data_IF_726322174004
#
_entry.id   IF_726322174004
#
_cell.length_a   1.000
_cell.length_b   1.000
_cell.length_c   1.000
_cell.angle_alpha   90.00
_cell.angle_beta   90.00
_cell.angle_gamma   90.00
#
_symmetry.space_group_name_H-M   'P 1'
#
loop_
_entity.id
_entity.type
_entity.pdbx_description
1 polymer ?
#
# COMPACT_ATOMS: atom_id res chain seq x y z
N UNK A 1 -16.04 20.07 13.97
CA UNK A 1 -15.64 18.62 13.29
C UNK A 1 -16.57 17.69 12.45
N UNK A 2 -17.96 18.15 13.31
CA UNK A 2 -19.22 17.43 12.32
C UNK A 2 -18.79 18.07 11.13
N UNK A 3 -19.22 18.98 11.18
CA UNK A 3 -18.86 20.24 9.34
C UNK A 3 -17.81 19.60 8.80
N UNK A 4 -16.86 19.68 9.22
CA UNK A 4 -15.25 18.75 8.52
C UNK A 4 -15.77 17.85 8.00
N UNK A 5 -16.27 16.96 8.98
CA UNK A 5 -16.77 15.38 8.80
C UNK A 5 -17.67 15.18 7.29
N UNK A 6 -18.66 15.87 7.80
CA UNK A 6 -19.32 16.37 6.28
C UNK A 6 -19.04 16.64 5.24
N UNK A 7 -17.70 17.55 5.00
CA UNK A 7 -17.52 17.94 4.03
C UNK A 7 -16.83 17.10 3.41
N UNK A 8 -15.82 16.50 3.97
CA UNK A 8 -14.82 15.60 3.80
C UNK A 8 -15.40 14.34 3.17
N UNK A 9 -16.69 14.11 3.68
CA UNK A 9 -17.35 13.00 3.22
C UNK A 9 -18.32 13.68 1.91
N UNK A 10 -18.70 14.58 1.54
CA UNK A 10 -19.44 15.16 0.23
C UNK A 10 -18.31 14.88 -0.45
N UNK A 11 -16.82 15.48 -0.69
CA UNK A 11 -15.80 15.17 -1.38
C UNK A 11 -15.75 14.11 -1.48
N UNK A 12 -15.52 12.82 -0.91
CA UNK A 12 -15.73 11.57 -0.82
C UNK A 12 -16.82 10.67 -2.43
N UNK A 13 -17.86 11.55 -1.89
CA UNK A 13 -19.23 11.53 -3.50
C UNK A 13 -18.27 11.10 -4.72
N UNK A 14 -18.14 12.64 -5.57
CA UNK A 14 -17.91 12.71 -6.36
C UNK A 14 -16.17 12.12 -6.84
N UNK A 15 -15.75 12.52 -6.13
CA UNK A 15 -14.31 10.88 -6.15
C UNK A 15 -14.46 9.74 -6.49
N UNK A 16 -15.61 9.03 -5.98
CA UNK A 16 -15.99 7.61 -5.83
C UNK A 16 -16.86 7.25 -7.21
N UNK A 17 -17.45 8.56 -7.51
CA UNK A 17 -18.40 8.44 -9.10
C UNK A 17 -17.12 8.61 -10.02
N UNK A 18 -16.14 9.62 -9.86
CA UNK A 18 -15.45 9.63 -11.02
C UNK A 18 -14.23 8.69 -11.33
N UNK A 19 -14.29 7.94 -9.79
CA UNK A 19 -13.26 6.51 -9.76
C UNK A 19 -14.00 5.54 -11.11
N UNK A 20 -15.33 5.28 -10.40
CA UNK A 20 -16.02 4.45 -11.29
C UNK A 20 -16.80 4.54 -12.61
N UNK A 21 -16.67 5.81 -13.02
CA UNK A 21 -16.58 6.02 -15.00
C UNK A 21 -14.83 5.80 -14.69
N UNK A 22 -13.96 6.19 -14.47
CA UNK A 22 -12.73 5.90 -15.39
C UNK A 22 -12.47 4.67 -15.40
N UNK A 23 -12.84 3.72 -14.34
CA UNK A 23 -12.18 2.04 -14.42
C UNK A 23 -13.15 1.73 -15.30
N UNK A 24 -14.42 2.22 -15.27
CA UNK A 24 -15.33 1.08 -16.29
C UNK A 24 -15.07 2.06 -18.13
N UNK A 25 -14.21 2.99 -18.16
CA UNK A 25 -14.40 3.85 -19.13
C UNK A 25 -12.72 2.68 -19.44
N UNK A 26 -11.38 2.68 -18.39
CA UNK A 26 -10.59 2.18 -18.72
C UNK A 26 -10.20 0.97 -19.24
N UNK A 27 -10.82 -0.24 -18.54
CA UNK A 27 -11.01 -1.15 -18.66
C UNK A 27 -11.86 -1.81 -20.23
N UNK A 28 -12.64 -1.14 -20.44
CA UNK A 28 -13.06 -1.29 -22.09
C UNK A 28 -12.41 -0.51 -22.94
N UNK A 29 -10.96 0.21 -22.68
CA UNK A 29 -10.02 0.55 -23.67
C UNK A 29 -8.82 -0.88 -23.84
N UNK A 30 -9.21 -1.55 -22.75
CA UNK A 30 -7.76 -2.65 -22.53
C UNK A 30 -8.35 -3.49 -24.03
N UNK A 31 -7.61 -3.60 -25.04
CA UNK A 31 -7.81 -4.41 -26.04
C UNK A 31 -8.40 -5.74 -25.90
N UNK A 32 -9.76 -6.40 -26.21
CA UNK A 32 -9.77 -8.01 -26.47
C UNK A 32 -10.92 -8.45 -25.95
N UNK A 33 -12.09 -8.87 -26.56
CA UNK A 33 -13.02 -9.41 -25.79
C UNK A 33 -13.75 -10.17 -24.81
N UNK A 34 -13.89 -9.96 -23.56
CA UNK A 34 -13.67 -10.78 -22.10
C UNK A 34 -14.22 -12.04 -22.57
N UNK A 35 -15.36 -12.50 -23.31
CA UNK A 35 -16.05 -13.45 -23.64
C UNK A 35 -15.27 -14.33 -24.15
N UNK A 36 -13.78 -14.04 -24.69
CA UNK A 36 -13.07 -14.80 -25.54
C UNK A 36 -12.07 -15.83 -24.17
N UNK A 37 -12.26 -14.82 -23.40
CA UNK A 37 -11.31 -15.25 -22.21
C UNK A 37 -12.21 -16.16 -21.22
N UNK A 38 -13.78 -15.97 -21.26
CA UNK A 38 -14.47 -17.22 -20.52
C UNK A 38 -14.78 -18.65 -21.01
N UNK A 39 -14.33 -18.49 -22.12
CA UNK A 39 -14.64 -19.61 -23.26
C UNK A 39 -13.33 -20.70 -23.78
N UNK A 40 -12.31 -19.85 -23.67
CA UNK A 40 -10.95 -20.53 -24.06
C UNK A 40 -10.68 -20.31 -25.84
N UNK A 41 -9.65 -20.26 -26.14
CA UNK A 41 -9.08 -20.37 -27.51
C UNK A 41 -10.12 -21.69 -28.37
N UNK A 42 -10.87 -22.15 -27.85
CA UNK A 42 -10.87 -23.18 -28.39
C UNK A 42 -12.54 -22.99 -29.43
N UNK A 43 -12.44 -21.78 -29.60
CA UNK A 43 -13.24 -21.51 -31.20
C UNK A 43 -14.97 -21.40 -30.42
N UNK A 44 -15.85 -20.90 -29.97
CA UNK A 44 -17.37 -21.06 -30.07
C UNK A 44 -17.94 -20.45 -30.97
N UNK A 45 -19.24 -21.51 -31.24
CA UNK A 45 -20.24 -20.91 -32.00
C UNK A 45 -20.78 -19.56 -31.84
N UNK A 46 -20.88 -18.96 -33.34
CA UNK A 46 -21.30 -17.61 -32.97
C UNK A 46 -22.87 -17.32 -32.03
N UNK A 47 -23.33 -18.44 -31.63
CA UNK A 47 -24.26 -18.31 -31.18
C UNK A 47 -24.02 -18.30 -29.53
N UNK A 48 -23.46 -19.19 -29.04
CA UNK A 48 -22.62 -19.42 -27.89
C UNK A 48 -22.22 -17.92 -27.78
N UNK A 49 -21.60 -17.34 -28.16
CA UNK A 49 -20.90 -16.09 -28.10
C UNK A 49 -21.96 -14.84 -27.56
N UNK A 50 -23.12 -15.09 -28.44
CA UNK A 50 -24.31 -13.83 -28.59
C UNK A 50 -24.88 -14.50 -27.07
N UNK A 51 -24.63 -15.46 -26.92
CA UNK A 51 -25.58 -15.94 -25.60
C UNK A 51 -24.84 -14.99 -24.39
N UNK A 52 -23.63 -15.05 -24.42
CA UNK A 52 -22.36 -14.63 -23.20
C UNK A 52 -22.15 -13.35 -23.07
N UNK A 53 -22.26 -12.85 -24.32
CA UNK A 53 -22.49 -11.00 -24.50
C UNK A 53 -23.92 -10.69 -23.72
N UNK A 54 -25.03 -11.05 -24.47
CA UNK A 54 -26.09 -11.10 -23.41
C UNK A 54 -26.10 -11.21 -21.87
N UNK A 55 -25.59 -12.56 -21.57
CA UNK A 55 -25.89 -12.40 -19.87
C UNK A 55 -24.78 -11.59 -19.41
N UNK A 56 -23.76 -11.24 -19.94
CA UNK A 56 -23.03 -10.18 -19.52
C UNK A 56 -23.90 -8.52 -19.50
N UNK A 57 -24.08 -8.60 -20.24
CA UNK A 57 -25.43 -7.29 -20.88
C UNK A 57 -24.00 -6.37 -21.69
N UNK A 58 -23.53 -7.16 -22.51
CA UNK A 58 -22.40 -6.35 -23.14
C UNK A 58 -22.92 -6.12 -25.04
N UNK A 59 -24.39 -6.41 -24.95
CA UNK A 59 -25.15 -6.11 -25.42
C UNK A 59 -25.44 -4.88 -26.02
N UNK A 60 -25.90 -4.37 -24.78
CA UNK A 60 -26.20 -2.82 -24.23
C UNK A 60 -25.78 -1.73 -24.36
N UNK A 61 -26.35 -0.68 -25.01
CA UNK A 61 -25.72 0.41 -24.72
C UNK A 61 -25.00 0.81 -24.06
N UNK A 62 -23.53 1.41 -23.86
CA UNK A 62 -22.59 1.32 -22.79
C UNK A 62 -22.92 2.28 -21.65
N UNK A 63 -23.96 3.35 -22.02
CA UNK A 63 -24.50 4.33 -20.96
C UNK A 63 -25.59 3.28 -20.06
N UNK A 64 -25.90 2.26 -20.26
CA UNK A 64 -27.06 1.27 -19.76
C UNK A 64 -25.89 0.47 -18.83
N UNK A 65 -24.81 -0.31 -19.32
CA UNK A 65 -23.98 -1.13 -18.67
C UNK A 65 -23.29 -0.15 -17.36
N UNK A 66 -22.99 0.92 -17.56
CA UNK A 66 -22.43 1.61 -16.94
C UNK A 66 -23.56 2.06 -15.54
N UNK A 67 -24.99 2.24 -15.74
CA UNK A 67 -25.82 2.21 -14.71
C UNK A 67 -26.10 1.18 -14.44
N UNK A 68 -25.92 0.37 -14.54
CA UNK A 68 -26.12 -1.37 -14.14
C UNK A 68 -24.92 -1.60 -12.95
N UNK A 69 -23.76 -1.67 -13.34
CA UNK A 69 -22.69 -1.34 -12.83
C UNK A 69 -22.70 -0.61 -11.89
N UNK A 70 -23.17 0.28 -11.78
CA UNK A 70 -22.99 1.73 -10.51
C UNK A 70 -24.36 0.90 -9.71
N UNK A 71 -25.42 0.62 -10.49
CA UNK A 71 -26.68 0.00 -9.28
C UNK A 71 -26.10 -1.28 -8.75
N UNK A 72 -25.48 -2.14 -8.89
CA UNK A 72 -24.84 -3.19 -8.52
C UNK A 72 -24.05 -2.83 -7.63
N UNK A 73 -22.66 -2.04 -7.33
CA UNK A 73 -22.09 -1.35 -6.52
C UNK A 73 -22.85 -1.02 -5.57
N UNK A 74 -23.67 -0.45 -5.39
CA UNK A 74 -25.03 0.44 -4.43
C UNK A 74 -25.00 -1.55 -3.90
N UNK A 75 -25.61 -1.93 -4.27
CA UNK A 75 -26.18 -3.10 -3.84
C UNK A 75 -25.09 -3.89 -2.74
N UNK A 76 -23.31 -3.48 -3.12
CA UNK A 76 -22.41 -4.28 -2.56
C UNK A 76 -22.05 -5.69 -3.24
N UNK A 77 -22.42 -5.15 -4.97
CA UNK A 77 -22.37 -6.78 -5.56
C UNK A 77 -21.00 -5.91 -6.68
N UNK A 78 -19.88 -6.96 -6.51
CA UNK A 78 -18.64 -6.31 -7.25
C UNK A 78 -18.21 -7.19 -8.28
N UNK A 79 -19.53 -8.30 -8.42
CA UNK A 79 -19.55 -9.34 -9.65
C UNK A 79 -18.58 -10.30 -9.43
N UNK A 80 -18.51 -11.77 -10.34
CA UNK A 80 -17.71 -12.98 -10.31
C UNK A 80 -17.18 -12.55 -11.16
N UNK A 81 -15.07 -13.14 -10.16
CA UNK A 81 -14.62 -13.08 -12.00
C UNK A 81 -14.59 -14.25 -13.04
N UNK A 82 -14.71 -13.63 -14.12
CA UNK A 82 -14.95 -14.96 -15.11
C UNK A 82 -13.75 -15.72 -15.02
N UNK A 83 -12.34 -15.69 -14.89
CA UNK A 83 -11.37 -16.45 -14.92
C UNK A 83 -11.61 -17.82 -13.79
N UNK A 84 -11.89 -17.26 -12.56
CA UNK A 84 -12.04 -18.27 -11.31
C UNK A 84 -13.24 -18.86 -10.84
N UNK A 85 -14.54 -17.98 -11.60
CA UNK A 85 -15.72 -18.36 -10.92
C UNK A 85 -16.08 -17.87 -9.85
N UNK A 86 -15.39 -17.19 -9.06
CA UNK A 86 -15.19 -16.81 -7.43
C UNK A 86 -15.49 -15.23 -7.39
N UNK A 87 -17.00 -15.47 -6.47
CA UNK A 87 -16.93 -13.59 -6.36
C UNK A 87 -15.98 -12.90 -5.77
N UNK A 88 -15.83 -11.39 -6.61
CA UNK A 88 -14.65 -10.82 -6.35
C UNK A 88 -14.86 -10.03 -4.88
N UNK A 89 -14.98 -9.94 -4.55
CA UNK A 89 -15.14 -9.75 -3.05
C UNK A 89 -14.63 -10.45 -2.24
N UNK A 90 -14.98 -12.13 -2.40
CA UNK A 90 -14.27 -12.89 -1.66
C UNK A 90 -12.98 -13.39 -2.10
N UNK A 91 -12.54 -13.24 -2.89
CA UNK A 91 -10.61 -13.17 -3.50
C UNK A 91 -10.20 -12.15 -2.82
N UNK A 92 -10.68 -10.64 -3.08
CA UNK A 92 -9.87 -9.61 -2.67
C UNK A 92 -9.92 -10.03 -0.97
N UNK A 93 -11.10 -10.30 -0.60
CA UNK A 93 -11.13 -10.60 1.30
C UNK A 93 -9.58 -11.87 1.04
N UNK A 94 -9.77 -12.53 0.39
CA UNK A 94 -8.41 -13.74 0.77
C UNK A 94 -7.08 -13.31 1.07
N UNK A 95 -6.84 -12.14 -0.23
CA UNK A 95 -5.68 -11.66 -0.85
C UNK A 95 -5.16 -10.37 -0.03
N UNK A 96 -6.00 -9.79 0.40
CA UNK A 96 -6.29 -8.21 0.97
C UNK A 96 -5.33 -8.31 2.34
N UNK A 97 -5.11 -9.35 3.53
CA UNK A 97 -4.39 -9.67 4.23
C UNK A 97 -3.15 -9.52 3.92
N UNK A 98 -2.25 -10.13 2.84
CA UNK A 98 -1.27 -10.09 2.35
C UNK A 98 -0.63 -9.25 2.06
N UNK A 99 -1.41 -7.98 1.49
CA UNK A 99 -0.99 -6.94 0.80
C UNK A 99 -1.33 -5.83 2.03
N UNK A 100 -1.88 -5.69 3.22
CA UNK A 100 -2.15 -5.44 4.41
C UNK A 100 -0.29 -5.32 5.25
N UNK A 101 0.20 -6.72 5.40
CA UNK A 101 1.12 -7.65 6.34
C UNK A 101 2.40 -6.57 5.35
N UNK A 102 2.25 -6.95 4.09
CA UNK A 102 3.30 -6.19 3.07
C UNK A 102 3.51 -4.82 3.31
N UNK A 103 2.35 -4.32 3.60
CA UNK A 103 2.13 -2.35 3.41
C UNK A 103 2.75 -2.14 4.92
N UNK A 104 2.02 -2.75 6.00
CA UNK A 104 2.84 -2.96 7.57
C UNK A 104 4.25 -2.80 7.52
N UNK A 105 4.93 -3.71 7.38
CA UNK A 105 6.04 -4.05 7.50
C UNK A 105 7.09 -3.30 6.49
N UNK A 106 6.60 -2.95 5.49
CA UNK A 106 7.47 -2.10 4.88
C UNK A 106 7.03 -0.48 5.65
N UNK A 107 6.62 -0.05 6.16
CA UNK A 107 6.30 1.34 7.30
C UNK A 107 6.65 1.18 8.00
N UNK A 108 6.85 -0.16 8.87
CA UNK A 108 7.34 -0.47 10.30
C UNK A 108 9.09 0.18 9.80
N UNK A 109 9.64 -0.82 8.63
CA UNK A 109 10.72 -0.86 8.40
C UNK A 109 11.50 0.91 7.89
N UNK A 110 10.54 1.89 7.04
CA UNK A 110 10.70 3.38 7.37
C UNK A 110 10.76 4.00 8.18
N UNK A 111 9.75 3.35 9.21
CA UNK A 111 9.68 4.74 10.44
C UNK A 111 10.61 4.34 11.44
N UNK A 112 10.98 2.97 11.78
CA UNK A 112 11.73 2.69 12.27
C UNK A 112 13.43 2.81 12.15
N UNK A 113 13.76 2.69 10.81
CA UNK A 113 14.87 4.00 10.29
C UNK A 113 15.17 5.14 9.87
N UNK A 114 13.67 5.34 9.47
CA UNK A 114 14.11 7.05 8.84
C UNK A 114 13.89 7.95 10.08
N UNK A 115 12.80 7.86 10.76
CA UNK A 115 13.03 8.70 12.10
C UNK A 115 14.14 8.69 13.00
N UNK A 116 14.72 7.94 13.24
CA UNK A 116 16.53 8.08 13.89
C UNK A 116 17.17 8.78 12.70
N UNK A 117 17.25 8.24 11.82
CA UNK A 117 18.30 8.75 10.87
C UNK A 117 18.03 10.52 10.90
N UNK A 118 16.95 10.34 10.79
CA UNK A 118 16.12 12.36 10.13
C UNK A 118 16.77 13.14 11.56
N UNK A 119 16.54 12.43 12.30
CA UNK A 119 16.93 12.84 13.86
C UNK A 119 18.46 13.22 14.21
N UNK A 120 19.39 12.43 13.92
CA UNK A 120 20.36 12.09 14.48
C UNK A 120 21.17 13.17 13.15
N UNK A 121 20.59 13.23 11.98
CA UNK A 121 21.41 13.88 10.95
C UNK A 121 21.07 15.58 11.11
N UNK A 122 19.96 16.02 11.74
CA UNK A 122 19.36 17.08 12.14
C UNK A 122 20.08 17.68 13.39
N UNK A 123 20.82 16.85 14.52
CA UNK A 123 21.52 17.21 15.55
C UNK A 123 22.59 17.09 15.47
N UNK A 124 23.30 16.56 13.60
CA UNK A 124 24.86 16.62 13.25
C UNK A 124 24.64 17.21 11.82
N UNK A 125 23.65 17.98 12.05
CA UNK A 125 23.59 18.94 10.79
C UNK A 125 25.00 19.74 10.16
N UNK A 126 25.23 19.71 8.80
CA UNK A 126 26.58 19.94 8.22
C UNK A 126 27.04 18.48 8.22
N UNK A 127 27.34 18.03 8.88
CA UNK A 127 28.10 16.73 8.62
C UNK A 127 28.37 15.76 7.59
N UNK A 128 29.29 14.72 7.50
CA UNK A 128 29.23 13.78 6.17
C UNK A 128 28.17 13.09 6.22
N UNK A 129 27.21 12.41 7.93
CA UNK A 129 26.41 11.54 8.08
C UNK A 129 25.15 12.43 7.41
N UNK A 130 25.05 13.87 7.74
CA UNK A 130 23.67 14.34 7.51
C UNK A 130 23.86 14.70 5.89
N UNK A 131 24.78 15.20 5.32
CA UNK A 131 25.03 14.99 3.84
C UNK A 131 25.00 14.04 3.08
N UNK A 132 25.53 12.40 3.51
CA UNK A 132 25.13 11.23 3.47
C UNK A 132 23.62 10.65 3.12
N UNK A 133 23.03 10.90 4.32
CA UNK A 133 21.79 10.53 3.88
C UNK A 133 20.93 10.98 3.30
N UNK A 134 20.86 12.30 3.24
CA UNK A 134 20.13 13.60 2.16
C UNK A 134 20.43 12.76 0.98
N UNK A 135 21.54 12.60 0.82
CA UNK A 135 22.16 11.87 -0.95
C UNK A 135 21.38 10.42 -0.96
N UNK A 136 21.66 9.77 0.05
CA UNK A 136 20.72 8.74 -0.34
C UNK A 136 19.54 8.72 -0.25
N UNK A 137 18.79 9.63 0.61
CA UNK A 137 17.05 9.92 0.37
C UNK A 137 16.47 10.12 -1.02
N UNK A 138 17.63 11.07 -1.74
CA UNK A 138 17.11 11.53 -3.24
C UNK A 138 17.75 10.51 -3.72
N UNK A 139 18.47 9.21 -3.69
CA UNK A 139 19.28 8.20 -4.51
C UNK A 139 17.77 7.48 -4.45
N UNK A 140 17.60 7.06 -3.04
CA UNK A 140 15.96 5.50 -3.12
C UNK A 140 14.76 6.70 -3.72
N UNK A 141 14.72 7.76 -3.22
CA UNK A 141 13.43 8.53 -3.52
C UNK A 141 13.33 8.14 -5.53
N UNK A 142 14.18 8.70 -6.20
CA UNK A 142 14.66 8.82 -7.29
C UNK A 142 14.75 7.58 -8.21
N UNK A 143 14.83 6.29 -7.78
CA UNK A 143 14.86 4.72 -7.91
C UNK A 143 13.43 3.93 -8.23
N UNK A 144 13.24 3.11 -9.64
CA UNK A 144 12.29 2.92 -10.20
C UNK A 144 11.96 1.25 -8.72
N UNK A 145 11.27 1.45 -7.99
CA UNK A 145 10.67 0.33 -7.52
C UNK A 145 10.97 -1.35 -7.71
N UNK A 146 10.74 -1.07 -8.96
CA UNK A 146 10.80 -2.48 -9.79
C UNK A 146 12.45 -3.02 -9.80
N UNK A 147 13.25 -1.69 -10.10
CA UNK A 147 14.54 -1.79 -10.49
C UNK A 147 15.11 -2.12 -9.40
N UNK A 148 14.76 -1.46 -8.53
CA UNK A 148 15.75 -2.04 -6.95
C UNK A 148 14.77 -2.95 -6.32
N UNK A 149 14.11 -3.64 -6.59
CA UNK A 149 13.60 -5.05 -6.56
C UNK A 149 14.37 -5.72 -7.01
N UNK A 150 14.74 -5.95 -8.27
CA UNK A 150 15.39 -6.73 -9.03
C UNK A 150 17.22 -7.13 -8.40
N UNK A 151 17.67 -5.50 -7.94
CA UNK A 151 18.73 -5.71 -7.83
C UNK A 151 18.79 -6.41 -6.17
N UNK A 152 17.79 -6.43 -5.38
CA UNK A 152 17.89 -7.04 -3.94
C UNK A 152 17.56 -8.19 -4.27
N UNK A 153 17.28 -8.83 -5.05
CA UNK A 153 16.80 -10.33 -5.15
C UNK A 153 18.29 -10.38 -5.86
N UNK A 154 18.95 -10.08 -6.76
CA UNK A 154 20.04 -10.72 -7.31
C UNK A 154 21.11 -10.62 -6.66
N UNK A 155 21.50 -9.44 -5.68
CA UNK A 155 22.76 -9.64 -4.79
C UNK A 155 22.05 -10.31 -3.73
N UNK A 156 21.04 -10.10 -2.69
CA UNK A 156 20.87 -10.29 -1.13
C UNK A 156 20.58 -11.73 -1.76
N UNK A 157 19.42 -11.90 -2.55
CA UNK A 157 18.29 -13.29 -2.30
C UNK A 157 19.29 -14.34 -3.35
N UNK A 158 19.75 -14.01 -4.68
CA UNK A 158 20.55 -15.34 -5.06
C UNK A 158 21.83 -15.49 -4.66
N UNK A 159 22.66 -14.13 -4.99
CA UNK A 159 24.30 -14.30 -4.65
C UNK A 159 24.74 -14.61 -3.51
N UNK A 160 24.18 -14.15 -2.26
CA UNK A 160 24.54 -13.90 -1.34
C UNK A 160 23.57 -15.01 -0.35
N UNK A 161 22.22 -15.73 -1.00
CA UNK A 161 21.81 -16.61 -0.60
C UNK A 161 21.30 -16.11 1.02
N UNK A 162 21.13 -14.74 1.87
CA UNK A 162 20.59 -14.19 2.64
C UNK A 162 19.17 -14.08 2.84
N UNK A 163 18.46 -14.21 1.91
CA UNK A 163 16.54 -14.04 1.60
C UNK A 163 16.46 -15.24 1.02
N UNK A 164 15.02 -15.38 0.91
CA UNK A 164 14.27 -15.86 -0.38
C UNK A 164 13.89 -15.05 -1.04
N UNK A 165 13.48 -15.77 -2.62
CA UNK A 165 13.62 -15.14 -3.83
C UNK A 165 12.42 -14.43 -3.65
N UNK A 166 11.03 -15.52 -3.47
CA UNK A 166 9.70 -14.85 -3.77
C UNK A 166 9.01 -15.41 -2.67
N UNK A 167 7.63 -15.24 -2.49
CA UNK A 167 6.55 -16.03 -1.68
C UNK A 167 6.33 -15.24 -0.15
N UNK A 168 5.54 -16.09 0.52
CA UNK A 168 5.39 -15.68 1.34
C UNK A 168 6.19 -17.10 2.90
N UNK A 169 6.33 -18.03 2.40
CA UNK A 169 6.94 -18.76 3.10
C UNK A 169 7.16 -20.33 2.21
N UNK A 170 8.48 -20.85 2.92
CA UNK A 170 8.65 -22.23 2.59
C UNK A 170 7.56 -23.48 2.49
N UNK A 171 6.28 -23.41 1.53
CA UNK A 171 5.75 -24.38 1.35
C UNK A 171 6.22 -25.80 1.34
N UNK A 172 6.78 -26.05 0.95
CA UNK A 172 8.08 -27.42 1.28
C UNK A 172 8.18 -27.72 2.54
N UNK A 173 8.37 -27.25 3.27
CA UNK A 173 8.63 -27.36 5.22
C UNK A 173 7.42 -26.95 5.62
N UNK A 174 6.46 -26.13 5.58
CA UNK A 174 5.40 -25.62 5.99
C UNK A 174 4.25 -25.66 5.12
N UNK A 175 3.26 -26.74 5.93
CA UNK A 175 1.64 -26.26 5.77
C UNK A 175 1.27 -26.04 6.58
N UNK A 176 0.37 -25.33 6.73
CA UNK A 176 -1.16 -25.03 7.32
C UNK A 176 -1.65 -24.29 6.48
N UNK A 177 -3.45 -24.42 7.23
CA UNK A 177 -4.51 -23.93 6.72
C UNK A 177 -4.32 -22.25 7.33
N UNK A 178 -4.24 -21.48 6.36
CA UNK A 178 -3.86 -19.70 6.62
C UNK A 178 -5.63 -19.57 7.29
N UNK A 179 -6.02 -18.74 8.78
CA UNK A 179 -6.79 -18.55 9.35
C UNK A 179 -6.88 -17.54 9.78
N UNK A 180 -5.95 -16.49 9.56
CA UNK A 180 -6.64 -14.81 9.83
C UNK A 180 -5.83 -14.44 7.89
N UNK A 181 -5.27 -14.78 7.24
CA UNK A 181 -4.37 -14.72 5.82
C UNK A 181 -3.37 -13.80 6.53
N UNK A 182 -2.98 -13.25 7.40
CA UNK A 182 -1.58 -12.77 7.88
C UNK A 182 -0.53 -13.75 8.09
N UNK A 183 0.24 -13.68 7.00
CA UNK A 183 1.44 -15.08 7.31
C UNK A 183 1.94 -15.25 8.47
N UNK A 184 2.63 -14.47 8.94
CA UNK A 184 3.34 -14.18 10.20
C UNK A 184 2.55 -14.70 11.39
N UNK A 185 1.25 -14.48 11.50
CA UNK A 185 0.03 -14.71 12.50
C UNK A 185 -0.09 -16.02 11.99
N UNK A 186 -0.28 -16.25 11.03
CA UNK A 186 -1.14 -17.91 10.58
C UNK A 186 0.07 -19.03 10.79
N UNK A 187 1.19 -18.36 10.64
CA UNK A 187 2.60 -19.32 11.22
C UNK A 187 2.97 -19.80 12.69
N UNK A 188 2.44 -18.72 12.88
CA UNK A 188 2.51 -18.38 14.82
C UNK A 188 1.54 -19.16 14.99
N UNK A 189 0.34 -18.98 15.01
CA UNK A 189 -1.28 -20.04 15.40
C UNK A 189 -0.55 -21.54 14.84
N UNK A 190 -0.27 -21.59 14.01
CA UNK A 190 0.27 -23.25 13.49
C UNK A 190 1.35 -24.03 14.06
N UNK A 191 1.99 -23.32 14.79
CA UNK A 191 2.51 -24.47 15.95
C UNK A 191 3.69 -24.71 15.62
N UNK A 192 4.02 -24.63 14.27
CA UNK A 192 5.25 -25.35 13.70
C UNK A 192 6.75 -24.84 13.91
N UNK A 193 7.60 -25.40 14.38
CA UNK A 193 8.92 -24.53 14.84
C UNK A 193 9.29 -23.93 13.45
N UNK A 194 9.73 -22.76 14.03
CA UNK A 194 10.17 -22.18 12.57
C UNK A 194 9.96 -21.48 11.78
N UNK A 195 8.41 -21.78 11.37
CA UNK A 195 7.65 -21.36 10.63
C UNK A 195 7.24 -19.49 10.73
N UNK A 196 7.47 -19.00 11.57
CA UNK A 196 7.10 -17.48 12.33
C UNK A 196 8.78 -17.00 11.79
N UNK A 197 9.83 -17.61 11.88
CA UNK A 197 11.08 -17.18 11.29
C UNK A 197 11.09 -17.16 10.15
N UNK A 198 10.32 -18.50 9.30
CA UNK A 198 10.69 -18.77 7.67
C UNK A 198 9.86 -17.38 7.02
N UNK A 199 8.80 -17.23 7.82
CA UNK A 199 7.46 -16.30 7.54
C UNK A 199 8.23 -14.58 7.64
N UNK A 200 8.75 -14.34 7.97
CA UNK A 200 9.97 -13.08 8.44
C UNK A 200 10.62 -12.77 7.54
N UNK A 201 11.51 -14.36 7.32
CA UNK A 201 12.79 -14.25 6.52
C UNK A 201 12.17 -13.45 4.81
N UNK A 202 11.05 -14.05 4.47
CA UNK A 202 10.07 -13.79 3.26
C UNK A 202 9.88 -12.47 3.25
N UNK A 203 9.22 -11.77 4.35
CA UNK A 203 8.73 -10.51 4.31
C UNK A 203 10.04 -9.39 4.16
N UNK A 204 10.77 -9.63 4.50
CA UNK A 204 12.21 -8.87 4.85
C UNK A 204 12.93 -7.74 3.42
N UNK A 205 12.66 -8.61 2.15
CA UNK A 205 13.41 -8.11 1.51
C UNK A 205 11.95 -6.96 0.57
N UNK A 206 10.71 -7.61 0.54
CA UNK A 206 9.68 -7.06 -0.45
C UNK A 206 9.37 -5.65 0.85
N UNK A 207 9.57 -5.49 2.44
CA UNK A 207 9.46 -4.95 3.34
C UNK A 207 10.37 -3.34 2.82
N UNK A 208 11.50 -3.84 2.55
CA UNK A 208 12.65 -3.13 2.45
C UNK A 208 12.39 -2.27 1.02
N UNK A 209 12.30 -2.68 -0.27
CA UNK A 209 11.89 -2.31 -1.49
C UNK A 209 10.65 -1.48 -1.70
N UNK A 210 9.21 -1.98 -0.65
CA UNK A 210 8.31 -0.96 -0.28
C UNK A 210 8.52 0.25 0.46
N UNK A 211 9.15 0.15 1.39
CA UNK A 211 10.01 0.66 2.73
C UNK A 211 10.31 1.85 2.30
N UNK A 212 11.50 1.92 0.80
CA UNK A 212 12.37 2.70 1.04
C UNK A 212 12.04 4.32 0.17
N UNK A 213 10.74 4.07 -0.03
CA UNK A 213 10.26 5.93 -0.61
C UNK A 213 10.23 6.18 0.53
N UNK A 214 8.76 5.69 1.51
CA UNK A 214 8.40 6.21 2.79
C UNK A 214 9.67 6.31 3.26
N UNK A 215 10.82 5.57 3.87
CA UNK A 215 11.91 6.05 4.54
C UNK A 215 12.55 6.90 4.33
N UNK A 216 12.77 7.43 3.09
CA UNK A 216 13.65 8.63 2.32
C UNK A 216 12.81 10.04 2.55
N UNK A 217 11.45 9.89 2.73
CA UNK A 217 10.74 10.88 2.74
C UNK A 217 10.53 11.09 4.64
N UNK A 218 10.44 10.43 5.35
CA UNK A 218 9.65 10.56 6.50
C UNK A 218 11.27 10.89 7.07
N UNK A 219 12.80 10.55 7.01
CA UNK A 219 14.05 11.01 7.62
C UNK A 219 14.21 12.12 7.05
N UNK A 220 13.82 12.80 5.72
CA UNK A 220 14.11 14.31 5.03
C UNK A 220 13.12 15.30 5.83
N UNK A 221 11.80 14.62 6.55
CA UNK A 221 10.90 15.27 6.96
C UNK A 221 11.27 15.23 8.62
N UNK A 222 11.23 14.04 8.75
CA UNK A 222 12.10 14.35 10.52
C UNK A 222 13.23 15.27 10.79
N UNK A 223 14.31 15.21 9.84
CA UNK A 223 15.34 16.20 10.29
C UNK A 223 15.05 17.94 9.68
N UNK A 224 14.02 17.90 8.76
CA UNK A 224 13.70 19.08 8.41
C UNK A 224 12.67 20.02 9.77
N UNK A 225 11.75 19.30 10.40
CA UNK A 225 11.21 19.48 11.49
C UNK A 225 11.93 19.64 13.01
N UNK A 226 12.89 18.65 12.66
CA UNK A 226 13.77 18.93 14.21
C UNK A 226 14.60 20.11 13.99
N UNK A 227 15.37 20.66 12.95
CA UNK A 227 16.50 21.99 12.12
C UNK A 227 15.39 22.79 12.88
N UNK A 228 13.83 22.83 12.53
CA UNK A 228 13.14 24.14 12.48
C UNK A 228 13.18 24.03 14.68
N UNK A 229 12.86 22.60 15.28
CA UNK A 229 12.25 22.84 16.41
C UNK A 229 13.25 22.73 17.40
N UNK A 230 15.06 22.61 16.87
CA UNK A 230 16.26 22.53 17.34
C UNK A 230 16.91 24.41 17.72
N UNK A 231 15.87 25.03 17.19
CA UNK A 231 16.45 26.62 16.63
C UNK A 231 15.31 27.51 17.62
N UNK A 232 14.26 26.77 18.48
CA UNK A 232 13.52 27.31 19.22
C UNK A 232 14.08 27.92 20.89
N UNK A 233 14.05 28.68 21.68
CA UNK A 233 14.36 29.22 22.35
C UNK A 233 14.11 28.11 24.06
N UNK A 234 13.01 27.78 23.63
CA UNK A 234 12.46 26.65 24.72
C UNK A 234 13.83 25.60 24.91
N UNK A 235 14.28 25.19 23.68
CA UNK A 235 15.29 24.41 23.62
C UNK A 235 16.87 25.13 24.02
N UNK A 236 17.11 25.97 23.86
CA UNK A 236 18.18 26.26 24.40
C UNK A 236 18.12 27.19 25.81
N UNK A 237 16.88 27.54 26.10
CA UNK A 237 16.63 26.84 28.14
C UNK A 237 17.03 25.85 28.78
N UNK A 238 16.92 24.89 27.55
CA UNK A 238 16.64 23.46 28.54
C UNK A 238 18.17 22.81 28.11
N UNK A 239 19.09 23.59 27.18
CA UNK A 239 20.73 23.38 27.26
C UNK A 239 21.29 24.30 28.15
N UNK A 240 21.05 25.32 28.48
CA UNK A 240 21.00 26.38 29.96
C UNK A 240 20.81 26.35 31.12
N UNK A 241 20.06 24.90 31.22
CA UNK A 241 19.41 24.13 32.78
C UNK A 241 20.53 23.24 32.38
N UNK A 242 21.31 23.10 31.67
CA UNK A 242 22.22 21.51 31.86
C UNK A 242 21.85 20.71 31.81
N UNK A 243 20.47 20.45 30.35
CA UNK A 243 19.87 19.38 30.53
C UNK A 243 20.81 18.19 29.08
N UNK A 244 20.88 17.08 29.96
CA UNK A 244 21.72 16.31 28.65
C UNK A 244 21.24 16.13 27.07
N UNK A 245 22.31 15.98 26.45
CA UNK A 245 21.93 16.66 24.86
C UNK A 245 20.66 15.35 24.51
N UNK A 246 20.83 14.21 25.06
CA UNK A 246 19.82 12.97 24.65
C UNK A 246 18.12 13.22 25.03
N UNK A 247 17.89 14.16 26.25
CA UNK A 247 16.74 14.41 26.64
C UNK A 247 16.28 16.09 25.92
N UNK A 248 17.52 16.93 25.48
CA UNK A 248 17.05 18.19 24.97
C UNK A 248 16.26 17.38 23.60
N UNK A 249 16.93 16.68 22.48
CA UNK A 249 16.79 16.33 21.78
C UNK A 249 16.02 15.27 21.26
N UNK A 250 15.69 14.13 21.80
CA UNK A 250 14.93 13.29 22.04
C UNK A 250 13.59 13.67 23.23
N UNK A 251 13.14 14.35 23.93
CA UNK A 251 11.85 14.28 24.40
C UNK A 251 11.83 15.70 24.53
N UNK A 252 12.04 17.31 24.39
CA UNK A 252 12.32 18.43 24.10
C UNK A 252 11.76 18.58 22.39
N UNK A 253 12.78 18.17 21.54
CA UNK A 253 12.65 18.27 20.24
C UNK A 253 12.03 17.58 19.47
N UNK A 254 12.14 16.16 19.98
CA UNK A 254 11.39 15.46 19.11
C UNK A 254 9.99 15.14 18.94
N UNK A 255 9.95 15.55 20.02
CA UNK A 255 8.27 15.44 20.57
C UNK A 255 7.86 16.53 19.77
N UNK A 256 8.18 17.36 19.82
CA UNK A 256 7.78 18.49 18.48
C UNK A 256 7.56 18.20 17.40
N UNK A 257 8.49 17.67 16.90
CA UNK A 257 8.93 17.67 15.49
C UNK A 257 8.19 16.64 15.21
N UNK A 258 7.24 15.29 16.04
CA UNK A 258 6.54 14.68 15.44
C UNK A 258 5.12 14.84 14.76
N UNK A 259 4.78 15.89 15.04
CA UNK A 259 3.49 16.52 14.77
C UNK A 259 3.41 16.65 13.14
N UNK A 260 3.93 17.07 11.95
CA UNK A 260 4.19 17.08 10.73
C UNK A 260 5.11 15.80 10.71
N UNK A 261 5.52 14.94 10.86
CA UNK A 261 6.57 14.10 10.35
C UNK A 261 5.56 12.39 10.58
N UNK A 262 3.99 13.09 11.85
CA UNK A 262 2.91 12.10 11.55
C UNK A 262 1.95 12.00 10.92
N UNK A 263 2.15 13.60 10.04
CA UNK A 263 0.89 13.83 8.87
C UNK A 263 1.83 12.92 7.73
N UNK A 264 3.25 12.85 7.79
CA UNK A 264 3.94 12.64 6.32
C UNK A 264 3.68 11.17 6.54
N UNK A 265 3.83 10.12 7.60
CA UNK A 265 3.92 8.78 7.93
C UNK A 265 2.26 8.41 7.37
N UNK A 266 1.51 9.12 7.80
CA UNK A 266 -0.51 8.97 7.47
C UNK A 266 -0.45 8.98 5.61
N UNK A 267 0.06 10.21 5.34
CA UNK A 267 0.13 10.39 3.50
C UNK A 267 0.50 9.08 3.16
N UNK A 268 1.71 8.47 3.62
CA UNK A 268 2.31 7.61 2.85
C UNK A 268 2.03 6.60 2.99
N UNK A 269 1.07 6.09 3.58
CA UNK A 269 0.00 4.91 3.95
C UNK A 269 -0.57 4.28 2.28
N UNK A 270 -0.82 5.54 1.82
CA UNK A 270 -1.40 5.33 0.50
C UNK A 270 -0.57 5.12 -0.52
N UNK A 271 0.40 5.68 -0.29
CA UNK A 271 1.58 5.98 -1.07
C UNK A 271 2.04 4.02 -1.33
N UNK A 272 1.77 3.85 -0.05
CA UNK A 272 2.31 2.49 0.39
C UNK A 272 1.34 0.85 -0.56
N UNK A 273 -0.03 1.54 -0.27
CA UNK A 273 -0.58 0.78 -0.96
C UNK A 273 -0.59 0.34 -2.80
N UNK A 274 -0.40 1.77 -3.52
CA UNK A 274 0.21 2.16 -4.90
C UNK A 274 1.18 0.81 -5.21
N UNK A 275 2.24 1.51 -4.01
CA UNK A 275 3.70 0.41 -4.29
C UNK A 275 3.44 -0.83 -4.26
N UNK A 276 2.95 -1.16 -4.00
CA UNK A 276 2.27 -2.66 -3.07
C UNK A 276 2.53 -3.42 -4.73
N UNK A 277 1.54 -3.13 -5.33
CA UNK A 277 1.04 -3.80 -6.89
C UNK A 277 2.60 -4.18 -7.48
N UNK A 278 3.34 -3.47 -7.87
CA UNK A 278 4.70 -3.71 -8.40
C UNK A 278 5.81 -4.45 -7.06
N UNK A 279 6.01 -4.49 -5.87
CA UNK A 279 6.38 -5.35 -5.26
C UNK A 279 6.05 -6.77 -5.21
N UNK A 280 4.43 -6.77 -5.28
CA UNK A 280 3.58 -7.99 -5.20
C UNK A 280 4.13 -9.04 -6.03
N UNK A 281 3.83 -8.44 -7.25
CA UNK A 281 4.69 -8.97 -8.53
C UNK A 281 5.60 -9.41 -8.63
N UNK A 282 6.71 -8.57 -8.37
CA UNK A 282 8.12 -8.76 -8.54
C UNK A 282 8.61 -10.24 -7.52
N UNK A 283 8.51 -10.27 -6.21
CA UNK A 283 8.07 -10.86 -5.35
C UNK A 283 6.99 -11.97 -5.35
N UNK A 284 6.81 -12.48 -6.26
CA UNK A 284 5.35 -12.99 -6.37
C UNK A 284 4.95 -13.50 -4.99
N UNK A 285 4.72 -12.17 -4.11
CA UNK A 285 3.40 -11.94 -3.11
C UNK A 285 2.43 -12.29 -3.70
N UNK A 286 1.61 -13.05 -2.78
CA UNK A 286 0.21 -13.40 -3.25
C UNK A 286 -0.62 -11.80 -2.24
N UNK A 287 -0.58 -10.83 -3.03
CA UNK A 287 -1.50 -9.71 -2.44
C UNK A 287 -2.77 -9.25 -3.79
N UNK A 288 -3.42 -8.46 -3.26
CA UNK A 288 -4.28 -7.73 -4.44
C UNK A 288 -3.79 -7.33 -5.82
N UNK A 289 -2.85 -6.47 -5.15
CA UNK A 289 -1.71 -5.68 -6.55
C UNK A 289 -1.59 -6.78 -7.39
N UNK A 290 -1.00 -7.71 -7.07
CA UNK A 290 -0.90 -9.05 -8.07
C UNK A 290 -1.64 -9.72 -8.60
N UNK A 291 -2.77 -9.63 -7.99
CA UNK A 291 -4.30 -10.06 -8.43
C UNK A 291 -4.63 -9.42 -9.47
N UNK A 292 -4.65 -8.14 -9.54
CA UNK A 292 -5.05 -6.95 -10.63
C UNK A 292 -4.57 -6.83 -11.64
N UNK A 293 -3.15 -7.54 -11.44
CA UNK A 293 -2.29 -7.55 -12.40
C UNK A 293 -2.49 -8.56 -13.34
N UNK A 294 -2.75 -10.02 -13.05
CA UNK A 294 -3.33 -11.26 -13.37
C UNK A 294 -4.66 -11.06 -13.91
N UNK A 295 -5.51 -10.40 -13.46
CA UNK A 295 -6.58 -10.00 -13.78
C UNK A 295 -6.81 -9.27 -15.33
N UNK A 296 -5.68 -8.32 -15.32
CA UNK A 296 -5.65 -7.50 -16.55
C UNK A 296 -5.07 -8.68 -17.57
N UNK A 297 -4.25 -9.61 -17.15
CA UNK A 297 -3.35 -10.22 -18.29
C UNK A 297 -4.37 -11.16 -18.83
N UNK A 298 -5.19 -11.65 -17.91
CA UNK A 298 -6.88 -12.53 -18.26
C UNK A 298 -7.79 -11.75 -18.40
N UNK A 299 -7.56 -10.25 -18.90
CA UNK A 299 -8.90 -9.93 -19.38
C UNK A 299 -10.46 -10.15 -18.17
N UNK A 300 -10.28 -10.43 -17.02
CA UNK A 300 -11.22 -10.60 -16.12
C UNK A 300 -11.58 -8.70 -15.62
N UNK A 301 -12.56 -8.56 -16.04
CA UNK A 301 -13.53 -7.24 -16.31
C UNK A 301 -14.10 -7.03 -14.90
N UNK A 302 -15.05 -7.88 -13.95
CA UNK A 302 -15.36 -7.99 -13.31
C UNK A 302 -14.00 -8.29 -12.39
N UNK A 303 -13.39 -8.58 -11.94
CA UNK A 303 -12.03 -8.84 -10.93
C UNK A 303 -11.20 -7.37 -10.71
N UNK A 304 -11.40 -7.01 -12.12
CA UNK A 304 -10.30 -5.33 -12.33
C UNK A 304 -11.27 -3.77 -11.89
N UNK A 305 -12.83 -4.26 -12.16
CA UNK A 305 -13.40 -3.11 -11.80
C UNK A 305 -13.61 -3.60 -10.28
N UNK A 306 -14.14 -4.28 -10.09
CA UNK A 306 -14.75 -4.81 -8.68
C UNK A 306 -13.33 -4.61 -7.68
N UNK A 307 -12.49 -5.26 -7.91
CA UNK A 307 -10.96 -5.15 -7.38
C UNK A 307 -10.38 -3.88 -7.17
N UNK A 308 -10.49 -2.91 -8.30
CA UNK A 308 -9.75 -1.42 -8.31
C UNK A 308 -10.90 -0.61 -7.16
N UNK A 309 -12.01 -0.50 -7.27
CA UNK A 309 -13.38 0.18 -6.38
C UNK A 309 -12.72 -0.56 -4.79
N UNK A 310 -12.52 -1.67 -4.74
CA UNK A 310 -12.07 -1.99 -3.93
C UNK A 310 -10.84 -1.59 -2.63
N UNK A 311 -10.03 -1.65 -3.65
CA UNK A 311 -9.01 -0.88 -3.18
C UNK A 311 -8.95 0.21 -2.90
N UNK A 312 -9.74 1.21 -3.87
CA UNK A 312 -10.03 3.25 -3.46
C UNK A 312 -10.73 2.87 -2.66
N UNK A 313 -11.50 2.56 -2.64
CA UNK A 313 -12.27 1.87 -1.00
C UNK A 313 -11.56 2.13 0.44
N UNK A 314 -10.80 0.98 0.06
CA UNK A 314 -9.76 0.88 1.41
C UNK A 314 -8.75 2.39 1.20
N UNK A 315 -8.20 3.04 0.27
CA UNK A 315 -7.61 4.08 0.49
C UNK A 315 -7.85 5.18 0.76
N UNK A 316 -9.01 5.51 0.33
CA UNK A 316 -10.16 6.23 0.81
C UNK A 316 -10.51 6.51 2.50
N UNK A 317 -10.95 5.18 2.62
CA UNK A 317 -10.98 5.05 3.48
C UNK A 317 -9.87 5.06 5.23
N UNK A 318 -8.73 4.59 4.93
CA UNK A 318 -7.66 4.88 4.94
C UNK A 318 -7.31 6.31 5.51
N UNK A 319 -7.09 7.06 4.28
CA UNK A 319 -7.25 8.60 4.33
C UNK A 319 -7.59 9.14 5.12
N UNK A 320 -9.28 8.64 5.04
CA UNK A 320 -10.47 9.43 6.42
C UNK A 320 -9.84 9.30 7.66
N UNK A 321 -9.44 8.26 7.97
CA UNK A 321 -8.76 7.79 9.54
C UNK A 321 -7.61 8.88 9.95
N UNK A 322 -6.48 8.73 8.82
CA UNK A 322 -5.50 9.73 8.58
C UNK A 322 -6.02 11.38 8.87
N UNK A 323 -6.97 11.65 8.02
CA UNK A 323 -7.44 13.03 8.76
C UNK A 323 -7.90 13.36 9.81
N UNK A 324 -9.02 12.43 10.40
CA UNK A 324 -9.47 12.28 11.43
C UNK A 324 -8.63 12.56 12.80
N UNK A 325 -7.46 11.44 12.32
CA UNK A 325 -6.31 11.95 13.46
C UNK A 325 -5.72 12.87 13.43
N UNK A 326 -5.72 13.85 12.39
CA UNK A 326 -4.94 14.84 12.42
C UNK A 326 -6.17 15.88 13.28
N UNK A 327 -7.40 15.86 12.86
CA UNK A 327 -8.29 16.67 13.99
C UNK A 327 -7.95 16.46 15.04
N UNK A 328 -8.03 15.72 15.72
CA UNK A 328 -7.34 14.63 17.10
C UNK A 328 -5.97 15.62 18.04
N UNK A 329 -4.98 14.83 16.90
CA UNK A 329 -3.96 15.59 17.20
C UNK A 329 -3.29 17.27 17.00
N UNK A 330 -3.87 18.07 15.98
CA UNK A 330 -4.07 19.48 16.11
C UNK A 330 -5.41 20.43 16.12
N UNK A 331 -5.23 20.73 17.48
CA UNK A 331 -6.69 21.47 17.84
C UNK A 331 -6.61 22.83 16.73
N UNK A 332 -5.45 23.18 16.59
CA UNK A 332 -5.62 24.56 15.60
C UNK A 332 -6.63 24.19 14.53
N UNK A 333 -6.71 23.14 13.84
CA UNK A 333 -7.35 23.00 12.71
C UNK A 333 -8.42 22.83 12.73
N UNK A 334 -9.58 22.75 14.02
CA UNK A 334 -10.52 23.04 14.30
C UNK A 334 -11.71 24.00 13.77
N UNK A 335 -10.96 25.16 13.48
CA UNK A 335 -11.37 26.68 13.49
C UNK A 335 -11.08 27.56 11.64
N UNK A 336 -11.16 26.55 11.21
CA UNK A 336 -10.55 27.03 9.88
C UNK A 336 -11.77 26.39 8.98
#
# INVERSE_FOLDING_TARGET
MFTYLLRRLALTVPTFIALMFVTFVAIRLVPGDPVEVRVGERGISPERLAMFRHELGLDQPVWQQFLTYCNALLHGDFGTSLATNQGVLTEFAALFPATIELSLAGMLFAVLLGLPAGTIAAARRGTAFDQTLMGLSVTGYSMPIFWWGLLLIMFVAERWGLTPVSGRIDLIKYYFEPVTGFMVIDAWLSGQAGAVKDALHHLVLPAIVLGTIPLAVIARMTRSAMLEVLSEDYVRTARAKGLPAWRVIGLHALRNALIPVITIIGLQVGTLMAGAVLTETIFSWPGVGKWLIESISRRDYPALQGGVMLISSVVIGVNLLVDLTYGLINPRIRHG
#
